data_IF_263944213700
#
_entry.id   IF_263944213700
#
_cell.length_a   1.000
_cell.length_b   1.000
_cell.length_c   1.000
_cell.angle_alpha   90.00
_cell.angle_beta   90.00
_cell.angle_gamma   90.00
#
_symmetry.space_group_name_H-M   'P 1'
#
loop_
_entity.id
_entity.type
_entity.pdbx_description
1 polymer ?
#
# COMPACT_ATOMS: atom_id res chain seq x y z
N UNK A 1 -28.62 -24.41 17.20
CA UNK A 1 -27.21 -23.53 16.94
C UNK A 1 -28.17 -22.44 17.57
N UNK A 2 -27.55 -22.39 18.84
CA UNK A 2 -27.91 -21.11 19.93
C UNK A 2 -26.98 -19.98 19.54
N UNK A 3 -27.41 -19.14 18.85
CA UNK A 3 -27.11 -17.58 18.61
C UNK A 3 -26.88 -17.05 20.64
N UNK A 4 -25.68 -17.45 20.64
CA UNK A 4 -25.12 -16.48 22.28
C UNK A 4 -25.55 -14.81 22.02
N UNK A 5 -26.07 -14.37 22.65
CA UNK A 5 -26.79 -12.98 22.55
C UNK A 5 -25.53 -12.36 23.68
N UNK A 6 -24.55 -12.20 22.93
CA UNK A 6 -23.45 -11.59 23.58
C UNK A 6 -23.94 -10.31 24.44
N UNK A 7 -23.50 -10.08 25.06
CA UNK A 7 -24.04 -8.84 25.82
C UNK A 7 -22.88 -7.91 25.30
N UNK A 8 -23.83 -6.27 25.44
CA UNK A 8 -22.84 -5.35 24.40
C UNK A 8 -21.57 -5.20 25.17
N UNK A 9 -21.17 -5.52 26.32
CA UNK A 9 -19.71 -5.26 26.78
C UNK A 9 -19.12 -6.85 26.59
N UNK A 10 -19.34 -7.88 26.54
CA UNK A 10 -18.77 -8.43 25.71
C UNK A 10 -18.60 -8.46 24.20
N UNK A 11 -19.37 -7.98 23.62
CA UNK A 11 -19.20 -7.49 21.90
C UNK A 11 -18.20 -6.29 22.10
N UNK A 12 -17.75 -5.40 23.34
CA UNK A 12 -17.10 -4.42 23.45
C UNK A 12 -15.62 -5.21 23.33
N UNK A 13 -15.35 -5.81 24.40
CA UNK A 13 -14.59 -6.16 24.51
C UNK A 13 -13.83 -6.84 23.46
N UNK A 14 -14.58 -7.81 23.00
CA UNK A 14 -14.13 -8.60 21.62
C UNK A 14 -13.80 -7.61 20.35
N UNK A 15 -14.49 -6.56 20.26
CA UNK A 15 -13.72 -5.84 19.15
C UNK A 15 -12.61 -5.04 19.88
N UNK A 16 -12.07 -4.15 20.78
CA UNK A 16 -10.93 -3.92 21.42
C UNK A 16 -9.85 -5.30 21.24
N UNK A 17 -9.90 -6.54 21.64
CA UNK A 17 -9.29 -7.29 21.41
C UNK A 17 -8.89 -7.38 19.63
N UNK A 18 -9.64 -7.44 18.76
CA UNK A 18 -9.88 -7.39 17.38
C UNK A 18 -8.95 -6.21 17.06
N UNK A 19 -8.87 -5.44 17.36
CA UNK A 19 -8.39 -4.60 16.90
C UNK A 19 -7.05 -4.14 17.50
N UNK A 20 -6.31 -4.77 18.47
CA UNK A 20 -5.33 -4.82 19.07
C UNK A 20 -4.33 -6.22 18.23
N UNK A 21 -4.69 -6.99 17.53
CA UNK A 21 -4.64 -8.16 16.60
C UNK A 21 -4.26 -7.46 15.24
N UNK A 22 -5.35 -6.63 15.04
CA UNK A 22 -4.92 -6.11 13.99
C UNK A 22 -3.84 -4.87 13.84
N UNK A 23 -3.43 -4.10 15.22
CA UNK A 23 -2.33 -3.46 15.20
C UNK A 23 -1.22 -4.20 15.54
N UNK A 24 -1.04 -5.22 15.82
CA UNK A 24 0.11 -6.29 16.17
C UNK A 24 0.68 -7.01 14.82
N UNK A 25 -0.28 -7.11 14.02
CA UNK A 25 -0.04 -7.49 12.57
C UNK A 25 0.40 -6.31 11.99
N UNK A 26 0.33 -5.43 12.25
CA UNK A 26 -0.08 -4.08 10.84
C UNK A 26 1.55 -3.74 11.27
N UNK A 27 2.12 -3.61 12.68
CA UNK A 27 3.33 -3.23 13.23
C UNK A 27 4.27 -4.63 12.68
N UNK A 28 4.22 -5.48 12.81
CA UNK A 28 4.85 -6.17 11.90
C UNK A 28 5.36 -5.98 10.43
N UNK A 29 4.26 -6.11 9.78
CA UNK A 29 3.93 -5.45 8.46
C UNK A 29 4.94 -4.43 7.72
N UNK A 30 4.72 -3.26 8.86
CA UNK A 30 5.34 -1.85 8.42
C UNK A 30 4.76 -1.04 7.49
N UNK A 31 3.67 -1.51 7.08
CA UNK A 31 2.75 -0.82 5.83
C UNK A 31 1.83 0.13 6.02
N UNK A 32 2.01 0.82 7.44
CA UNK A 32 0.95 2.03 8.14
C UNK A 32 0.89 2.86 6.69
N UNK A 33 1.75 3.11 6.07
CA UNK A 33 1.44 4.44 5.28
C UNK A 33 0.27 4.45 3.79
N UNK A 34 0.16 3.08 3.60
CA UNK A 34 -1.41 2.71 3.00
C UNK A 34 -3.18 2.96 3.86
N UNK A 35 -2.35 2.60 5.12
CA UNK A 35 -3.69 3.31 6.14
C UNK A 35 -3.65 4.30 6.34
N UNK A 36 -3.18 5.42 5.96
CA UNK A 36 -2.43 6.69 6.20
C UNK A 36 -3.19 7.68 5.50
N UNK A 37 -4.78 8.32 5.74
CA UNK A 37 -4.59 9.75 4.52
C UNK A 37 -5.21 10.84 5.26
N UNK A 38 -4.48 11.48 4.66
CA UNK A 38 -4.42 13.29 5.28
C UNK A 38 -4.04 13.27 6.73
N UNK A 39 -2.90 12.49 7.07
CA UNK A 39 -2.00 12.50 8.18
C UNK A 39 -3.01 12.01 9.55
N UNK A 40 -3.94 10.97 9.14
CA UNK A 40 -5.13 10.58 10.07
C UNK A 40 -4.78 9.04 9.38
N UNK A 41 -5.17 8.36 10.32
CA UNK A 41 -5.50 6.91 9.96
C UNK A 41 -7.18 6.22 9.57
N UNK A 42 -7.40 5.66 8.50
CA UNK A 42 -8.49 5.59 7.34
C UNK A 42 -9.16 4.87 8.77
N UNK A 43 -10.21 4.98 9.26
CA UNK A 43 -10.87 4.21 10.12
C UNK A 43 -11.72 3.62 9.72
N UNK A 44 -12.54 3.70 8.46
CA UNK A 44 -13.41 2.77 7.45
C UNK A 44 -12.29 1.84 6.80
N UNK A 45 -11.15 1.77 6.55
CA UNK A 45 -10.80 0.33 6.29
C UNK A 45 -10.18 -0.19 7.75
N UNK A 46 -9.62 0.37 8.55
CA UNK A 46 -9.31 -0.27 9.69
C UNK A 46 -10.63 -1.29 10.36
N UNK A 47 -11.88 -0.55 10.03
CA UNK A 47 -13.07 -0.67 10.57
C UNK A 47 -13.35 -2.25 10.06
N UNK A 48 -12.80 -1.99 8.51
CA UNK A 48 -13.30 -3.30 7.51
C UNK A 48 -12.14 -4.62 7.95
N UNK A 49 -10.93 -4.36 7.98
CA UNK A 49 -10.06 -5.15 8.63
C UNK A 49 -10.30 -5.59 9.70
N UNK A 50 -10.40 -5.36 10.78
CA UNK A 50 -10.58 -5.50 11.51
C UNK A 50 -11.83 -6.67 11.68
N UNK A 51 -12.87 -6.75 10.89
CA UNK A 51 -14.21 -6.86 11.14
C UNK A 51 -15.03 -6.82 11.64
N UNK A 52 -14.97 -5.25 11.58
CA UNK A 52 -16.39 -4.73 12.34
C UNK A 52 -16.32 -3.44 12.33
N UNK A 53 -17.80 -2.79 12.65
CA UNK A 53 -19.27 -2.10 12.15
C UNK A 53 -18.22 -0.63 12.53
N UNK A 54 -18.06 0.64 11.31
CA UNK A 54 -17.71 1.75 11.85
C UNK A 54 -17.92 1.90 13.27
N UNK A 55 -19.30 1.60 13.29
CA UNK A 55 -20.18 2.38 14.15
C UNK A 55 -19.17 1.98 15.74
N UNK A 56 -18.32 0.76 15.84
CA UNK A 56 -18.00 0.31 16.84
C UNK A 56 -16.54 1.25 17.04
N UNK A 57 -16.39 1.95 15.71
CA UNK A 57 -15.04 2.81 16.55
C UNK A 57 -15.78 4.31 16.64
N UNK A 58 -17.06 4.68 16.67
CA UNK A 58 -17.13 5.70 17.13
C UNK A 58 -18.09 5.36 18.61
N UNK A 59 -18.63 4.39 18.95
CA UNK A 59 -19.68 4.04 19.73
C UNK A 59 -19.06 3.54 21.10
N UNK A 60 -17.59 2.80 20.55
CA UNK A 60 -17.33 1.98 21.67
C UNK A 60 -15.81 2.87 22.17
N UNK A 61 -15.70 3.34 23.38
CA UNK A 61 -15.20 4.48 24.19
C UNK A 61 -13.41 3.63 23.92
N UNK A 62 -13.11 2.29 24.27
CA UNK A 62 -12.19 1.46 24.56
C UNK A 62 -11.61 1.24 23.14
N UNK A 63 -12.01 1.48 22.10
CA UNK A 63 -11.52 1.27 20.67
C UNK A 63 -10.64 2.62 20.56
N UNK A 64 -11.83 3.45 20.04
CA UNK A 64 -11.57 4.92 20.24
C UNK A 64 -10.19 5.29 21.04
N UNK A 65 -9.57 4.91 22.40
CA UNK A 65 -8.94 5.35 23.20
C UNK A 65 -7.52 4.42 22.48
N UNK A 66 -7.76 3.10 22.24
CA UNK A 66 -6.86 2.36 21.84
C UNK A 66 -6.90 3.26 20.13
N UNK A 67 -7.20 3.50 19.23
CA UNK A 67 -7.01 4.18 18.25
C UNK A 67 -6.13 5.67 18.37
N UNK A 68 -6.64 6.34 19.48
CA UNK A 68 -5.69 7.76 19.45
C UNK A 68 -4.21 7.27 20.05
N UNK A 69 -3.85 6.21 21.17
CA UNK A 69 -2.86 5.83 21.38
C UNK A 69 -2.11 5.56 19.98
N UNK A 70 -2.71 4.62 19.02
CA UNK A 70 -1.99 4.13 17.84
C UNK A 70 -1.64 5.21 17.46
N UNK A 71 -2.26 6.21 16.96
CA UNK A 71 -2.40 7.80 16.41
C UNK A 71 -1.10 8.69 16.96
N UNK A 72 -0.79 8.22 18.33
CA UNK A 72 -0.03 8.94 18.99
C UNK A 72 1.89 8.28 19.00
N UNK A 73 0.93 7.03 19.12
CA UNK A 73 2.85 6.28 18.91
C UNK A 73 3.17 6.54 17.41
N UNK A 74 2.56 6.24 16.08
CA UNK A 74 2.87 6.39 15.09
C UNK A 74 3.41 7.34 14.38
N UNK A 75 2.50 8.51 15.43
CA UNK A 75 3.30 9.69 14.99
C UNK A 75 4.43 10.53 15.86
N UNK A 76 4.81 9.52 16.90
CA UNK A 76 5.76 9.52 17.60
C UNK A 76 6.97 8.88 16.84
N UNK A 77 6.89 8.19 16.36
CA UNK A 77 7.90 7.21 15.20
C UNK A 77 7.79 7.72 13.82
N UNK A 78 6.99 8.80 13.63
CA UNK A 78 7.25 9.60 12.52
C UNK A 78 6.59 9.26 11.19
N UNK A 79 5.80 8.23 11.45
CA UNK A 79 4.90 7.44 10.98
C UNK A 79 4.00 7.89 9.78
N UNK A 80 3.09 8.90 10.81
CA UNK A 80 2.46 9.38 10.38
C UNK A 80 3.08 10.84 10.29
N UNK A 81 2.09 11.92 9.49
CA UNK A 81 2.40 13.07 9.10
C UNK A 81 1.68 13.83 10.43
N UNK A 82 1.90 14.36 11.86
CA UNK A 82 1.20 15.01 12.70
C UNK A 82 0.11 16.30 12.02
N UNK A 83 -1.06 15.95 12.13
CA UNK A 83 -1.75 16.62 11.88
C UNK A 83 -2.59 17.95 12.65
N UNK A 84 -1.89 18.18 14.00
CA UNK A 84 -1.87 18.99 15.17
C UNK A 84 -1.13 20.11 14.82
N UNK A 85 -0.45 20.43 13.84
CA UNK A 85 -0.06 21.90 13.55
C UNK A 85 -1.07 22.12 12.03
N UNK A 86 -2.17 21.64 11.94
CA UNK A 86 -3.66 22.06 10.77
C UNK A 86 -4.08 23.44 11.53
N UNK A 87 -4.17 23.58 12.52
CA UNK A 87 -5.21 25.20 12.76
C UNK A 87 -4.44 25.97 13.13
N UNK A 88 -3.15 26.27 13.12
CA UNK A 88 -2.26 27.41 13.61
C UNK A 88 -1.79 27.94 12.19
N UNK A 89 -1.38 27.09 11.37
CA UNK A 89 -0.36 27.21 10.30
C UNK A 89 -0.80 27.34 9.00
N UNK A 90 -1.95 28.07 8.93
CA UNK A 90 -2.22 28.36 7.49
C UNK A 90 -2.10 29.47 6.75
N UNK A 91 -1.41 30.21 7.68
CA UNK A 91 -0.72 31.89 7.24
C UNK A 91 0.61 31.71 7.62
N UNK A 92 1.74 30.45 7.69
CA UNK A 92 3.06 30.67 7.15
C UNK A 92 3.50 30.14 5.74
N UNK A 93 4.38 31.06 5.43
CA UNK A 93 4.65 30.47 3.91
C UNK A 93 5.67 29.91 4.09
N UNK A 94 6.26 29.57 5.18
CA UNK A 94 7.20 28.24 5.15
C UNK A 94 6.44 26.96 4.77
N UNK A 95 5.55 26.41 5.63
CA UNK A 95 4.63 25.46 5.11
C UNK A 95 4.56 25.03 3.62
N UNK A 96 3.30 26.00 3.08
CA UNK A 96 3.21 26.20 1.83
C UNK A 96 4.76 25.70 0.62
N UNK A 97 5.92 26.55 1.04
CA UNK A 97 6.92 26.52 0.44
C UNK A 97 7.83 24.75 0.21
N UNK A 98 7.08 23.97 1.85
CA UNK A 98 7.30 22.80 1.89
C UNK A 98 6.65 21.75 1.04
N UNK A 99 5.07 22.66 0.98
CA UNK A 99 4.12 21.26 -0.05
C UNK A 99 4.75 21.63 -0.97
N UNK A 100 5.02 22.57 -1.76
CA UNK A 100 4.96 22.80 -2.91
C UNK A 100 6.55 21.88 -3.74
N UNK A 101 7.22 21.72 -3.05
CA UNK A 101 8.42 21.08 -2.60
C UNK A 101 8.55 20.07 -2.71
N UNK A 102 7.20 19.36 -1.89
CA UNK A 102 7.17 17.88 -2.07
C UNK A 102 5.96 17.33 -3.33
N UNK A 103 5.28 17.96 -3.57
CA UNK A 103 4.58 18.15 -4.91
C UNK A 103 5.81 18.37 -6.46
N UNK A 104 6.71 18.84 -6.05
CA UNK A 104 7.71 18.91 -7.48
C UNK A 104 8.33 17.80 -7.56
N UNK A 105 8.79 17.31 -5.92
CA UNK A 105 9.43 16.00 -5.67
C UNK A 105 8.42 14.96 -6.09
N UNK A 106 7.19 14.87 -5.99
CA UNK A 106 6.31 13.78 -6.55
C UNK A 106 6.11 13.63 -7.62
N UNK A 107 6.13 14.64 -8.10
CA UNK A 107 6.10 15.20 -9.93
C UNK A 107 6.73 14.22 -10.47
N UNK A 108 7.96 14.87 -10.26
CA UNK A 108 9.54 14.04 -10.47
C UNK A 108 9.70 12.46 -10.62
N UNK A 109 9.32 12.24 -9.62
CA UNK A 109 9.52 10.98 -9.07
C UNK A 109 7.83 10.01 -9.86
N UNK A 110 6.75 10.75 -9.90
CA UNK A 110 5.97 10.30 -11.11
C UNK A 110 6.43 9.77 -12.24
N UNK A 111 7.56 11.23 -13.05
CA UNK A 111 7.83 10.99 -14.26
C UNK A 111 8.84 9.68 -14.69
N UNK A 112 9.46 9.87 -13.55
CA UNK A 112 10.76 8.89 -13.75
C UNK A 112 10.25 7.56 -13.42
N UNK A 113 9.05 6.96 -12.85
CA UNK A 113 8.76 5.60 -12.95
C UNK A 113 7.43 5.76 -14.31
N UNK A 114 6.87 6.66 -14.76
CA UNK A 114 6.49 6.52 -16.01
C UNK A 114 7.71 6.26 -17.08
N UNK A 115 8.67 7.22 -17.15
CA UNK A 115 9.90 6.87 -18.27
C UNK A 115 10.35 4.98 -17.84
N UNK A 116 10.70 4.71 -16.48
CA UNK A 116 11.33 3.72 -16.17
C UNK A 116 10.27 2.29 -17.05
N UNK A 117 8.82 2.38 -16.75
CA UNK A 117 7.68 1.71 -17.10
C UNK A 117 7.81 1.53 -18.60
N UNK A 118 7.59 2.27 -19.38
CA UNK A 118 7.87 2.74 -20.63
C UNK A 118 8.99 1.95 -21.30
N UNK A 119 10.27 2.08 -20.38
CA UNK A 119 11.71 1.34 -20.90
C UNK A 119 11.57 -0.30 -21.15
N UNK A 120 10.84 -0.45 -19.59
CA UNK A 120 10.50 -1.72 -19.46
C UNK A 120 9.66 -2.66 -20.47
N UNK A 121 8.30 -1.72 -20.88
CA UNK A 121 8.18 -2.22 -21.79
C UNK A 121 9.06 -2.55 -23.19
N UNK A 122 9.55 -1.32 -23.16
CA UNK A 122 10.17 -1.84 -24.63
C UNK A 122 10.99 -2.91 -24.58
N UNK A 123 11.82 -2.82 -23.23
CA UNK A 123 12.94 -3.99 -23.39
C UNK A 123 12.33 -5.24 -23.52
N UNK A 124 11.39 -5.33 -22.53
CA UNK A 124 10.65 -6.94 -22.43
C UNK A 124 10.23 -7.32 -24.00
N UNK A 125 9.81 -5.92 -24.75
CA UNK A 125 8.78 -6.28 -26.33
C UNK A 125 10.66 -7.03 -27.11
N UNK A 126 11.98 -6.48 -27.00
CA UNK A 126 12.79 -6.89 -27.92
C UNK A 126 13.20 -8.04 -26.95
N UNK A 127 12.82 -8.34 -25.90
CA UNK A 127 13.28 -9.78 -25.42
C UNK A 127 12.70 -10.69 -26.01
N UNK A 128 11.62 -10.65 -26.64
CA UNK A 128 10.47 -11.00 -26.62
C UNK A 128 10.92 -11.37 -28.58
N UNK A 129 11.24 -10.54 -29.15
CA UNK A 129 11.48 -10.90 -30.70
C UNK A 129 12.90 -11.39 -30.54
N UNK A 130 13.73 -10.85 -30.19
CA UNK A 130 15.22 -11.77 -29.86
C UNK A 130 14.67 -13.36 -29.50
N UNK A 131 13.84 -13.42 -28.70
CA UNK A 131 13.97 -15.45 -28.14
C UNK A 131 13.22 -15.74 -29.18
N UNK A 132 12.21 -15.19 -30.12
CA UNK A 132 11.47 -15.90 -31.36
C UNK A 132 12.36 -15.72 -32.46
N UNK A 133 13.79 -14.98 -32.38
CA UNK A 133 14.15 -15.59 -33.34
C UNK A 133 14.96 -16.47 -33.39
N UNK A 134 15.97 -16.25 -31.90
CA UNK A 134 16.33 -17.36 -31.46
C UNK A 134 16.09 -18.69 -31.52
N UNK A 135 14.58 -19.01 -31.31
CA UNK A 135 13.66 -19.95 -31.62
C UNK A 135 13.96 -20.36 -32.92
N UNK A 136 13.66 -19.73 -33.83
CA UNK A 136 13.80 -19.64 -35.48
C UNK A 136 15.12 -20.40 -35.91
N UNK A 137 15.94 -19.67 -35.17
CA UNK A 137 17.34 -20.12 -35.19
C UNK A 137 17.81 -21.71 -35.26
N UNK A 138 17.17 -22.20 -33.73
CA UNK A 138 17.25 -23.39 -33.23
C UNK A 138 16.31 -24.47 -34.01
N UNK A 139 15.35 -23.80 -34.95
CA UNK A 139 14.83 -24.87 -35.64
C UNK A 139 15.30 -25.28 -37.14
N UNK A 140 16.36 -23.98 -37.44
CA UNK A 140 16.79 -23.98 -38.71
C UNK A 140 18.16 -25.35 -38.27
N UNK A 141 19.11 -25.16 -37.23
CA UNK A 141 20.04 -25.82 -36.92
C UNK A 141 19.55 -27.36 -36.48
N UNK A 142 18.70 -27.34 -35.82
CA UNK A 142 17.86 -29.00 -35.50
C UNK A 142 17.60 -29.63 -36.98
N UNK A 143 17.56 -28.87 -37.61
CA UNK A 143 16.75 -29.73 -39.04
C UNK A 143 18.00 -29.88 -39.88
N UNK A 144 18.87 -28.93 -39.75
CA UNK A 144 20.15 -28.70 -40.67
C UNK A 144 21.35 -30.27 -39.99
N UNK A 145 21.27 -30.01 -38.51
CA UNK A 145 21.91 -31.76 -38.05
C UNK A 145 20.96 -32.45 -38.18
N UNK A 146 20.00 -32.95 -38.31
CA UNK A 146 19.45 -33.71 -38.94
C UNK A 146 19.25 -34.36 -39.94
N UNK A 147 19.19 -33.40 -41.21
CA UNK A 147 18.92 -33.45 -42.27
C UNK A 147 20.64 -33.72 -43.49
N UNK A 148 21.38 -32.99 -42.78
CA UNK A 148 22.30 -32.14 -43.18
C UNK A 148 21.99 -31.56 -44.68
N UNK A 149 20.70 -30.60 -44.44
CA UNK A 149 20.50 -29.87 -45.55
C UNK A 149 19.61 -28.58 -44.93
N UNK A 150 19.66 -27.50 -45.46
CA UNK A 150 19.24 -26.16 -44.97
C UNK A 150 17.71 -26.54 -45.48
N UNK A 151 16.80 -26.00 -44.53
CA UNK A 151 15.44 -25.74 -44.80
C UNK A 151 15.28 -23.97 -45.97
N UNK A 152 14.66 -23.94 -46.74
CA UNK A 152 14.25 -22.75 -47.36
C UNK A 152 13.86 -21.62 -46.61
N UNK A 153 14.02 -20.32 -46.41
CA UNK A 153 13.59 -19.06 -45.87
C UNK A 153 12.32 -18.83 -45.42
#
# INVERSE_FOLDING_TARGET
MIQLNRSGQQLAVANVKKFGDWVAERDAAGDWQDYTRAGKLNRSEIANECGFALSVVRQNPAVKAALETLETSLRERGLIGGTDASTAAKDDPTALALERRVMAAKGKAEQRVKALEEQNAALRAEIGDLREQLARYRHLDEHLCRTGRMLPP
#
